data_IF_283446024362
#
_entry.id   IF_283446024362
#
_cell.length_a   1.000
_cell.length_b   1.000
_cell.length_c   1.000
_cell.angle_alpha   90.00
_cell.angle_beta   90.00
_cell.angle_gamma   90.00
#
_symmetry.space_group_name_H-M   'P 1'
#
loop_
_entity.id
_entity.type
_entity.pdbx_description
1 polymer ?
#
# COMPACT_ATOMS: atom_id res chain seq x y z
N UNK A 1 26.04 17.26 3.94
CA UNK A 1 25.15 15.76 5.08
C UNK A 1 24.14 16.45 5.35
N UNK A 2 23.20 15.94 5.46
CA UNK A 2 21.80 16.36 6.18
C UNK A 2 22.28 15.56 7.53
N UNK A 3 22.06 16.46 8.96
CA UNK A 3 22.21 15.70 10.73
C UNK A 3 21.10 14.51 10.57
N UNK A 4 21.57 13.33 11.18
CA UNK A 4 20.78 12.72 11.32
C UNK A 4 19.03 12.78 12.03
N UNK A 5 19.70 13.87 13.09
CA UNK A 5 18.39 14.29 13.32
C UNK A 5 17.38 15.03 12.41
N UNK A 6 17.82 16.29 11.47
CA UNK A 6 16.78 16.56 10.26
C UNK A 6 17.00 15.67 9.29
N UNK A 7 17.14 14.82 9.29
CA UNK A 7 16.28 13.22 8.63
C UNK A 7 15.46 12.71 9.41
N UNK A 8 15.43 12.71 10.21
CA UNK A 8 14.41 12.07 11.70
C UNK A 8 13.21 13.06 11.44
N UNK A 9 13.60 14.44 11.60
CA UNK A 9 12.11 15.38 11.45
C UNK A 9 11.55 15.23 9.86
N UNK A 10 12.70 15.23 8.94
CA UNK A 10 11.80 14.96 7.45
C UNK A 10 11.22 14.00 7.71
N UNK A 11 10.86 12.58 8.23
CA UNK A 11 10.57 11.30 7.73
C UNK A 11 9.56 11.80 8.77
N UNK A 12 9.52 12.03 9.92
CA UNK A 12 8.04 13.10 10.69
C UNK A 12 7.38 13.18 10.39
N UNK A 13 7.86 15.00 9.24
CA UNK A 13 6.90 15.30 8.68
C UNK A 13 6.11 14.77 7.37
N UNK A 14 7.33 13.84 7.04
CA UNK A 14 6.47 13.41 5.39
C UNK A 14 5.59 12.10 5.43
N UNK A 15 5.71 11.68 6.86
CA UNK A 15 5.17 10.53 7.46
C UNK A 15 3.39 11.17 7.97
N UNK A 16 3.67 12.31 8.43
CA UNK A 16 2.62 12.81 9.55
C UNK A 16 1.49 13.92 7.86
N UNK A 17 2.27 14.33 7.04
CA UNK A 17 1.61 14.64 5.60
C UNK A 17 0.86 13.31 5.11
N UNK A 18 1.03 12.51 4.91
CA UNK A 18 0.90 11.16 4.26
C UNK A 18 -0.40 10.33 5.23
N UNK A 19 -0.04 10.38 6.57
CA UNK A 19 -1.37 10.10 7.49
C UNK A 19 -2.09 11.27 7.63
N UNK A 20 -2.22 12.21 7.03
CA UNK A 20 -3.43 13.40 6.94
C UNK A 20 -4.22 12.68 5.84
N UNK A 21 -2.90 12.57 4.99
CA UNK A 21 -4.05 12.92 3.12
C UNK A 21 -4.51 11.53 3.10
N UNK A 22 -4.42 10.05 4.08
CA UNK A 22 -4.53 8.85 4.01
C UNK A 22 -6.33 9.17 5.17
N UNK A 23 -6.46 10.03 5.77
CA UNK A 23 -7.38 9.80 6.98
C UNK A 23 -8.85 10.96 6.17
N UNK A 24 -8.12 12.17 5.34
CA UNK A 24 -9.03 12.24 4.46
C UNK A 24 -9.49 11.79 3.56
N UNK A 25 -8.74 10.82 2.88
CA UNK A 25 -9.24 10.11 1.77
C UNK A 25 -10.45 9.21 2.10
N UNK A 26 -10.25 8.13 3.96
CA UNK A 26 -10.49 7.22 4.19
C UNK A 26 -11.97 7.42 4.62
N UNK A 27 -12.44 8.66 5.09
CA UNK A 27 -13.95 9.02 5.05
C UNK A 27 -14.64 8.85 3.76
N UNK A 28 -14.49 9.88 2.67
CA UNK A 28 -15.29 9.12 1.32
C UNK A 28 -15.49 7.46 1.03
N UNK A 29 -14.43 7.19 1.02
CA UNK A 29 -14.10 5.91 1.16
C UNK A 29 -14.88 4.69 1.41
N UNK A 30 -14.82 4.99 3.11
CA UNK A 30 -15.82 4.23 3.63
C UNK A 30 -17.09 4.28 3.33
N UNK A 31 -17.52 5.41 3.32
CA UNK A 31 -19.18 5.80 2.68
C UNK A 31 -19.16 5.07 1.38
N UNK A 32 -18.32 5.03 0.75
CA UNK A 32 -18.53 4.66 -1.04
C UNK A 32 -18.48 2.91 -0.45
N UNK A 33 -17.31 2.37 0.14
CA UNK A 33 -17.16 0.93 0.86
C UNK A 33 -18.51 0.12 1.28
N UNK A 34 -19.27 0.69 2.07
CA UNK A 34 -20.38 0.73 2.73
C UNK A 34 -21.58 0.25 1.89
N UNK A 35 -21.86 1.29 1.36
CA UNK A 35 -23.14 1.55 0.04
C UNK A 35 -23.37 0.19 -1.22
N UNK A 36 -23.89 -0.32 -0.85
CA UNK A 36 -24.33 -1.82 -1.71
C UNK A 36 -24.35 -1.22 -3.15
N UNK A 37 -24.96 0.12 -3.92
CA UNK A 37 -25.07 0.09 -4.79
C UNK A 37 -23.88 0.76 -5.57
N UNK A 38 -22.67 0.91 -4.88
CA UNK A 38 -21.14 1.17 -4.94
C UNK A 38 -20.35 -0.19 -5.62
N UNK A 39 -19.55 0.18 -6.51
CA UNK A 39 -18.66 -0.99 -6.81
C UNK A 39 -17.83 -1.67 -5.30
N UNK A 40 -17.23 -2.85 -5.54
CA UNK A 40 -16.79 -3.39 -4.09
C UNK A 40 -15.56 -3.18 -4.29
N UNK A 41 -14.86 -2.97 -5.16
CA UNK A 41 -13.78 -2.04 -4.93
C UNK A 41 -13.17 -0.89 -4.23
N UNK A 42 -14.09 -0.33 -3.37
CA UNK A 42 -13.91 0.86 -2.55
C UNK A 42 -13.73 -0.37 -1.00
N UNK A 43 -14.07 -1.38 -0.75
CA UNK A 43 -13.93 -2.22 0.13
C UNK A 43 -12.23 -2.64 -0.01
N UNK A 44 -11.92 -3.00 -0.76
CA UNK A 44 -10.70 -3.20 -1.17
C UNK A 44 -9.41 -1.96 -1.00
N UNK A 45 -10.42 -0.64 -1.41
CA UNK A 45 -9.11 0.58 -1.23
C UNK A 45 -9.48 0.83 0.29
N UNK A 46 -10.60 0.95 1.15
CA UNK A 46 -10.69 0.93 2.36
C UNK A 46 -9.70 0.19 3.07
N UNK A 47 -9.32 -1.44 2.79
CA UNK A 47 -8.30 -1.95 3.56
C UNK A 47 -6.77 -1.36 3.43
N UNK A 48 -6.75 -1.07 2.32
CA UNK A 48 -5.28 -0.55 1.83
C UNK A 48 -4.94 0.92 2.37
N UNK A 49 -5.98 1.78 2.75
CA UNK A 49 -5.97 2.86 2.96
C UNK A 49 -5.49 3.07 4.79
N UNK A 50 -6.42 2.28 5.16
CA UNK A 50 -5.93 1.39 6.52
C UNK A 50 -4.67 1.25 7.13
N UNK A 51 -4.39 -0.15 5.99
CA UNK A 51 -3.00 -0.18 6.09
C UNK A 51 -2.02 0.75 5.68
N UNK A 52 -2.28 1.70 5.22
CA UNK A 52 -0.60 3.10 4.55
C UNK A 52 -1.09 3.80 6.62
N UNK A 53 -2.41 3.66 6.71
CA UNK A 53 -2.23 4.91 7.83
C UNK A 53 -1.46 3.71 8.93
N UNK A 54 -1.33 3.20 9.17
CA UNK A 54 -0.77 1.92 10.06
C UNK A 54 0.70 2.32 9.95
N UNK A 55 1.48 1.79 8.97
CA UNK A 55 2.92 1.85 8.38
C UNK A 55 3.06 3.31 8.56
N UNK A 56 2.20 4.27 8.30
CA UNK A 56 2.98 6.02 8.41
C UNK A 56 2.95 6.40 9.64
N UNK A 57 1.58 5.81 10.39
CA UNK A 57 1.65 6.47 11.81
C UNK A 57 3.04 5.39 12.64
N UNK A 58 3.53 4.38 12.39
CA UNK A 58 4.72 3.31 13.08
C UNK A 58 5.95 4.19 12.56
N UNK A 59 5.92 4.57 10.67
CA UNK A 59 6.83 5.48 10.34
C UNK A 59 6.88 7.28 11.19
N UNK A 60 6.40 7.62 11.25
CA UNK A 60 6.15 9.01 12.24
C UNK A 60 6.26 8.97 13.40
N UNK A 61 5.99 7.89 14.25
CA UNK A 61 5.87 7.75 15.77
C UNK A 61 6.79 6.81 16.44
N UNK A 62 7.33 6.21 15.84
CA UNK A 62 8.60 5.27 16.07
C UNK A 62 9.40 5.03 15.26
N UNK A 63 9.81 5.24 14.07
CA UNK A 63 10.98 5.57 13.40
C UNK A 63 11.84 6.92 13.82
N UNK A 64 11.01 7.89 13.05
CA UNK A 64 11.37 8.73 13.05
C UNK A 64 11.75 9.65 14.61
N UNK A 65 10.83 9.08 15.48
CA UNK A 65 11.54 9.29 17.23
C UNK A 65 12.81 8.82 17.44
N UNK A 66 12.94 7.34 17.24
CA UNK A 66 13.87 6.52 17.31
C UNK A 66 15.40 7.02 17.00
N UNK A 67 15.40 7.67 15.33
CA UNK A 67 16.62 8.67 14.77
C UNK A 67 16.54 9.78 15.64
N UNK A 68 15.68 10.62 15.68
CA UNK A 68 15.68 11.90 16.44
C UNK A 68 16.73 11.80 17.84
N UNK A 69 16.36 10.47 18.64
CA UNK A 69 17.01 10.38 20.03
C UNK A 69 18.24 9.22 19.97
N UNK A 70 18.32 9.13 18.42
CA UNK A 70 19.43 8.02 18.69
C UNK A 70 19.46 6.55 19.99
N UNK A 71 18.48 6.14 19.78
CA UNK A 71 17.93 5.09 20.90
C UNK A 71 16.78 4.22 20.51
N UNK A 72 16.31 3.10 20.83
CA UNK A 72 14.99 2.77 20.71
C UNK A 72 14.40 3.62 22.09
N UNK A 73 13.22 3.60 21.86
CA UNK A 73 11.88 4.28 22.41
C UNK A 73 11.59 3.22 23.47
N UNK A 74 11.41 3.30 24.36
CA UNK A 74 10.97 2.50 25.43
C UNK A 74 12.00 1.13 25.60
N UNK A 75 13.44 1.23 25.59
CA UNK A 75 14.29 -0.08 25.45
C UNK A 75 14.80 -0.24 26.86
N UNK A 76 14.47 -0.91 27.67
CA UNK A 76 16.11 -0.94 28.93
C UNK A 76 16.65 -1.58 28.17
N UNK A 77 18.19 -1.87 28.90
CA UNK A 77 19.41 -2.13 28.23
C UNK A 77 19.67 -3.82 27.60
N UNK A 78 18.35 -4.82 28.25
CA UNK A 78 18.10 -6.47 28.15
C UNK A 78 17.02 -6.47 27.23
N UNK A 79 16.37 -5.34 27.01
CA UNK A 79 14.91 -5.90 26.49
C UNK A 79 14.54 -5.55 24.88
N UNK A 80 14.63 -6.48 23.96
CA UNK A 80 14.38 -6.39 22.40
C UNK A 80 13.00 -6.75 22.03
N UNK A 81 12.16 -6.64 23.28
CA UNK A 81 10.71 -6.74 22.66
C UNK A 81 9.80 -6.23 21.97
N UNK A 82 10.04 -4.48 22.33
CA UNK A 82 9.51 -3.22 21.85
C UNK A 82 9.61 -3.45 20.06
N UNK A 83 11.20 -3.24 19.92
CA UNK A 83 11.73 -3.36 18.45
C UNK A 83 11.25 -5.01 17.86
N UNK A 84 11.11 -5.66 18.54
CA UNK A 84 10.53 -6.89 17.92
C UNK A 84 9.16 -6.86 17.38
N UNK A 85 8.31 -6.26 18.80
CA UNK A 85 6.87 -6.14 18.14
C UNK A 85 6.18 -5.13 17.26
N UNK A 86 7.34 -4.25 16.89
CA UNK A 86 6.71 -2.75 16.48
C UNK A 86 7.56 -4.06 14.54
N UNK A 87 8.41 -4.24 14.82
CA UNK A 87 8.95 -5.29 13.54
C UNK A 87 7.77 -5.69 12.86
N UNK A 88 7.30 -7.37 13.67
CA UNK A 88 6.05 -8.04 13.88
C UNK A 88 4.53 -6.96 12.94
N UNK A 89 4.28 -5.43 13.89
CA UNK A 89 3.47 -5.07 13.25
C UNK A 89 3.96 -4.31 12.02
N UNK A 90 5.25 -3.76 11.31
CA UNK A 90 5.21 -3.83 9.98
C UNK A 90 5.00 -5.09 9.26
N UNK A 91 5.74 -5.94 9.55
CA UNK A 91 5.55 -6.97 8.51
C UNK A 91 3.81 -7.87 8.28
N UNK A 92 3.45 -7.82 9.27
CA UNK A 92 1.79 -8.07 9.67
C UNK A 92 1.03 -6.90 8.09
N UNK A 93 1.14 -5.64 8.32
CA UNK A 93 0.82 -4.70 7.67
C UNK A 93 1.12 -4.62 5.77
N UNK A 94 2.89 -5.23 5.57
CA UNK A 94 3.02 -5.27 4.88
C UNK A 94 2.80 -6.67 4.28
N UNK A 95 2.57 -7.51 4.65
CA UNK A 95 1.80 -8.59 4.09
C UNK A 95 0.28 -8.66 3.70
N UNK A 96 -0.37 -7.91 4.30
CA UNK A 96 -1.69 -7.36 4.22
C UNK A 96 -2.11 -6.89 2.75
N UNK A 97 -0.73 -5.59 2.84
CA UNK A 97 -0.43 -5.00 1.32
C UNK A 97 -0.02 -5.90 0.23
N UNK A 98 0.71 -6.97 0.28
CA UNK A 98 1.35 -7.84 -1.16
C UNK A 98 -0.49 -8.17 -1.27
N UNK A 99 -0.66 -9.19 -0.61
CA UNK A 99 -2.13 -9.55 -0.45
C UNK A 99 -3.00 -8.49 -1.57
N UNK A 100 -3.19 -7.73 -0.83
CA UNK A 100 -3.96 -6.30 -0.99
C UNK A 100 -3.44 -6.30 -2.85
N UNK A 101 -2.40 -6.02 -3.45
CA UNK A 101 -2.13 -5.68 -4.79
C UNK A 101 -2.34 -6.96 -5.30
N UNK A 102 -2.60 -8.27 -5.11
CA UNK A 102 -2.78 -9.18 -5.89
C UNK A 102 -4.37 -8.97 -6.05
N UNK A 103 -5.10 -9.25 -5.26
CA UNK A 103 -7.02 -9.24 -5.00
C UNK A 103 -6.92 -7.67 -5.98
N UNK A 104 -6.43 -6.49 -5.87
CA UNK A 104 -6.47 -4.84 -6.50
C UNK A 104 -6.40 -5.98 -8.20
N UNK A 105 -5.44 -6.53 -8.31
CA UNK A 105 -5.21 -6.63 -9.95
C UNK A 105 -5.71 -7.72 -10.79
N UNK A 106 -5.74 -8.57 -9.77
CA UNK A 106 -7.06 -9.90 -10.16
C UNK A 106 -8.47 -9.35 -10.76
N UNK A 107 -9.22 -8.71 -9.56
CA UNK A 107 -10.16 -7.47 -9.60
C UNK A 107 -10.52 -7.65 -10.90
N UNK A 108 -9.39 -6.08 -10.91
CA UNK A 108 -9.61 -5.30 -12.45
C UNK A 108 -9.43 -6.23 -14.06
N UNK A 109 -8.83 -7.43 -13.72
CA UNK A 109 -8.61 -8.64 -14.71
C UNK A 109 -10.14 -9.32 -15.00
N UNK A 110 -10.49 -9.64 -14.06
CA UNK A 110 -11.60 -10.59 -13.87
C UNK A 110 -13.59 -9.80 -14.96
N UNK A 111 -12.70 -8.48 -13.75
CA UNK A 111 -13.78 -7.63 -14.89
C UNK A 111 -13.65 -6.99 -15.80
N UNK A 112 -12.67 -7.00 -16.29
CA UNK A 112 -12.40 -6.33 -17.70
C UNK A 112 -12.10 -6.91 -18.97
N UNK A 113 -11.59 -8.33 -18.48
CA UNK A 113 -11.04 -9.14 -19.46
C UNK A 113 -11.61 -10.26 -19.32
N UNK A 114 -12.48 -10.65 -18.25
CA UNK A 114 -13.29 -11.88 -18.45
C UNK A 114 -15.17 -11.33 -18.24
N UNK A 115 -15.56 -10.20 -18.12
CA UNK A 115 -16.62 -9.90 -17.82
C UNK A 115 -17.29 -10.40 -16.48
N UNK A 116 -16.73 -10.75 -15.55
CA UNK A 116 -17.71 -11.57 -14.64
C UNK A 116 -17.42 -11.09 -13.28
N UNK A 117 -18.32 -10.29 -12.93
CA UNK A 117 -18.77 -9.86 -11.87
C UNK A 117 -19.22 -9.92 -10.74
N UNK A 118 -19.49 -11.61 -10.58
CA UNK A 118 -19.95 -12.23 -9.96
C UNK A 118 -18.80 -13.16 -8.77
N UNK A 119 -17.44 -12.62 -9.14
CA UNK A 119 -16.39 -13.35 -8.55
C UNK A 119 -16.27 -12.48 -7.04
N UNK A 120 -15.64 -11.47 -7.80
CA UNK A 120 -15.15 -10.48 -6.27
C UNK A 120 -16.20 -9.90 -5.83
N UNK A 121 -17.52 -10.89 -5.14
CA UNK A 121 -18.47 -9.98 -4.25
C UNK A 121 -17.99 -9.24 -3.27
N UNK A 122 -18.63 -8.23 -2.88
CA UNK A 122 -18.39 -7.79 -1.36
C UNK A 122 -18.19 -8.56 -0.12
N UNK A 123 -19.04 -9.77 -0.15
CA UNK A 123 -18.45 -10.73 1.36
C UNK A 123 -17.89 -11.19 1.00
N UNK A 124 -16.95 -11.98 -0.26
CA UNK A 124 -15.94 -12.77 -0.66
C UNK A 124 -14.64 -11.62 -0.45
N UNK A 125 -14.79 -10.35 -1.08
CA UNK A 125 -13.95 -9.70 -0.50
C UNK A 125 -13.71 -9.70 0.96
N UNK A 126 -14.25 -9.48 1.87
CA UNK A 126 -14.62 -9.20 3.23
C UNK A 126 -13.66 -10.83 3.89
N UNK A 127 -14.57 -11.80 3.22
CA UNK A 127 -13.85 -13.42 3.89
C UNK A 127 -12.28 -13.26 3.15
N UNK A 128 -11.54 -12.55 1.78
CA UNK A 128 -10.81 -12.83 1.28
C UNK A 128 -9.84 -11.93 2.48
N UNK A 129 -9.81 -11.14 2.99
CA UNK A 129 -9.43 -10.04 3.96
C UNK A 129 -9.11 -10.52 5.51
N UNK A 130 -10.39 -11.26 5.87
CA UNK A 130 -10.39 -12.33 6.58
C UNK A 130 -9.10 -13.31 7.04
N UNK A 131 -9.36 -13.58 5.64
CA UNK A 131 -8.11 -14.64 5.79
C UNK A 131 -6.73 -14.36 5.18
N UNK A 132 -6.49 -13.53 5.11
CA UNK A 132 -5.65 -12.76 4.56
C UNK A 132 -4.62 -11.97 5.63
N UNK A 133 -5.71 -11.82 7.00
CA UNK A 133 -5.33 -10.90 8.06
C UNK A 133 -4.55 -12.76 8.80
N UNK A 134 -5.16 -13.37 8.58
CA UNK A 134 -5.02 -14.92 9.37
C UNK A 134 -3.64 -15.08 9.12
N UNK A 135 -3.45 -14.95 7.44
CA UNK A 135 -2.38 -16.00 7.03
C UNK A 135 -1.10 -14.72 7.11
N UNK A 136 -1.68 -13.13 6.97
CA UNK A 136 -0.13 -12.25 7.15
C UNK A 136 0.03 -12.18 9.26
N UNK A 137 -0.95 -12.45 10.33
CA UNK A 137 -0.17 -12.74 11.25
C UNK A 137 0.33 -14.26 11.48
N UNK A 138 0.04 -15.09 11.04
CA UNK A 138 1.03 -16.17 11.25
C UNK A 138 2.00 -16.56 10.37
N UNK A 139 2.24 -15.94 9.57
CA UNK A 139 3.81 -15.32 8.59
C UNK A 139 4.70 -14.29 9.50
N UNK A 140 3.81 -13.27 9.47
CA UNK A 140 4.62 -12.00 10.35
C UNK A 140 5.22 -12.89 11.85
N UNK A 141 4.35 -13.74 12.32
CA UNK A 141 5.06 -13.97 13.88
C UNK A 141 5.79 -15.29 13.71
N UNK A 142 6.09 -16.26 12.66
CA UNK A 142 7.23 -17.18 12.18
C UNK A 142 8.11 -16.36 12.11
N UNK A 143 8.59 -15.29 11.33
CA UNK A 143 9.61 -14.68 10.89
C UNK A 143 9.80 -13.68 12.18
N UNK A 144 9.21 -13.09 12.78
CA UNK A 144 9.74 -12.09 13.88
C UNK A 144 9.88 -13.02 15.01
N UNK A 145 9.48 -14.48 15.86
CA UNK A 145 9.59 -14.83 17.02
C UNK A 145 9.81 -16.45 16.76
N UNK A 146 10.02 -17.11 15.50
CA UNK A 146 10.38 -18.45 15.46
C UNK A 146 11.71 -18.26 14.65
N UNK A 147 11.82 -17.59 13.64
CA UNK A 147 13.23 -18.03 12.46
C UNK A 147 14.82 -17.29 13.64
N UNK A 148 15.50 -18.17 13.28
CA UNK A 148 16.29 -18.52 15.01
C UNK A 148 17.55 -17.07 14.38
N UNK A 149 17.68 -16.08 13.14
CA UNK A 149 18.70 -15.39 13.35
C UNK A 149 18.55 -13.61 12.56
N UNK A 150 17.28 -13.59 12.27
CA UNK A 150 17.10 -12.36 11.33
C UNK A 150 15.40 -12.08 11.53
N UNK A 151 15.54 -10.94 12.55
CA UNK A 151 14.27 -10.03 12.84
C UNK A 151 14.27 -9.07 11.92
N UNK A 152 13.15 -8.57 11.99
CA UNK A 152 13.06 -7.20 11.11
C UNK A 152 12.26 -5.89 12.08
N UNK A 153 13.11 -4.94 11.97
CA UNK A 153 13.39 -3.94 13.02
C UNK A 153 13.76 -2.63 12.18
N UNK A 154 13.37 -1.66 13.08
CA UNK A 154 13.22 -0.16 12.90
C UNK A 154 15.20 0.08 13.31
N UNK A 155 16.02 0.18 12.61
CA UNK A 155 17.12 0.28 13.20
C UNK A 155 17.48 1.74 12.77
N UNK A 156 17.99 2.86 13.60
CA UNK A 156 18.23 3.98 13.98
C UNK A 156 19.89 4.60 13.71
N UNK A 157 20.77 3.24 13.54
CA UNK A 157 21.90 3.54 13.43
C UNK A 157 21.66 3.35 11.64
N UNK A 158 20.98 3.02 10.93
CA UNK A 158 21.18 3.45 9.65
C UNK A 158 19.91 4.21 9.22
N UNK A 159 19.33 4.69 9.90
CA UNK A 159 18.25 5.36 9.79
C UNK A 159 16.72 4.96 9.05
N UNK A 160 16.72 3.52 9.32
CA UNK A 160 15.80 2.68 8.28
C UNK A 160 15.29 1.56 8.66
N UNK A 161 14.66 0.59 7.61
CA UNK A 161 14.11 -0.73 7.82
C UNK A 161 15.37 -1.81 7.83
N UNK A 162 15.87 -2.34 8.69
CA UNK A 162 16.73 -3.72 8.42
C UNK A 162 16.00 -5.08 8.85
N UNK A 163 17.00 -6.14 8.25
CA UNK A 163 16.72 -7.11 8.49
C UNK A 163 18.32 -7.48 9.38
N UNK A 164 18.47 -7.56 10.51
CA UNK A 164 19.26 -8.08 11.46
C UNK A 164 20.32 -9.04 10.66
N UNK A 165 21.33 -9.16 10.80
CA UNK A 165 22.43 -10.12 9.65
C UNK A 165 22.90 -10.63 11.01
N UNK A 166 23.08 -12.17 11.17
CA UNK A 166 24.49 -12.58 12.51
C UNK A 166 24.97 -13.14 11.44
N UNK A 167 26.49 -12.65 11.31
CA UNK A 167 27.83 -13.65 10.46
C UNK A 167 27.52 -14.81 10.23
N UNK A 168 27.71 -15.42 8.69
CA UNK A 168 27.62 -16.61 9.07
C UNK A 168 26.36 -17.34 8.71
N UNK A 169 24.91 -16.94 9.08
CA UNK A 169 23.88 -17.46 8.88
C UNK A 169 23.23 -16.99 7.56
N UNK A 170 22.60 -17.82 6.86
CA UNK A 170 21.56 -17.30 6.20
C UNK A 170 20.26 -16.47 6.94
N UNK A 171 19.70 -15.37 6.19
CA UNK A 171 18.98 -14.74 6.40
C UNK A 171 17.73 -15.22 6.12
N UNK A 172 17.31 -16.12 6.65
CA UNK A 172 15.97 -16.61 6.32
C UNK A 172 14.16 -15.69 6.11
N UNK A 173 14.22 -14.79 7.19
CA UNK A 173 13.56 -14.14 6.88
C UNK A 173 13.61 -13.37 5.41
N UNK A 174 14.68 -12.64 5.24
CA UNK A 174 15.02 -12.06 3.79
C UNK A 174 14.31 -12.82 2.85
N UNK A 175 14.63 -14.15 2.78
CA UNK A 175 14.06 -15.03 2.16
C UNK A 175 12.95 -15.54 1.90
N UNK A 176 12.33 -15.73 2.77
CA UNK A 176 10.98 -15.80 3.27
C UNK A 176 9.94 -14.68 2.64
N UNK A 177 10.36 -13.39 2.51
CA UNK A 177 9.72 -12.26 2.36
C UNK A 177 9.68 -12.31 0.44
N UNK A 178 11.03 -13.08 -0.06
CA UNK A 178 10.59 -12.53 -1.86
C UNK A 178 9.76 -13.38 -2.53
N UNK A 179 9.32 -14.45 -1.92
CA UNK A 179 8.66 -14.95 -3.02
C UNK A 179 7.20 -14.29 -3.09
N UNK A 180 6.67 -13.79 -2.11
CA UNK A 180 5.66 -12.88 -1.90
C UNK A 180 5.16 -12.05 -2.38
N UNK A 181 6.69 -11.12 -2.19
CA UNK A 181 6.66 -9.84 -2.76
C UNK A 181 6.82 -9.62 -4.52
N UNK A 182 7.73 -11.28 -5.21
CA UNK A 182 7.76 -11.12 -6.50
C UNK A 182 6.75 -11.67 -6.68
N UNK A 183 5.81 -12.51 -6.51
CA UNK A 183 4.31 -12.93 -6.70
C UNK A 183 3.06 -12.14 -6.88
N UNK A 184 3.27 -10.71 -5.94
CA UNK A 184 2.36 -9.81 -5.82
C UNK A 184 2.95 -8.85 -7.32
N UNK A 185 4.07 -8.82 -7.52
CA UNK A 185 4.79 -7.92 -9.33
C UNK A 185 4.24 -8.68 -9.78
N UNK A 186 4.88 -9.99 -9.99
CA UNK A 186 3.95 -10.72 -11.19
C UNK A 186 2.86 -10.85 -11.78
N UNK A 187 2.11 -11.02 -10.90
CA UNK A 187 0.44 -11.09 -10.32
C UNK A 187 0.03 -9.75 -11.00
N UNK A 188 0.51 -8.61 -10.68
CA UNK A 188 0.40 -7.50 -11.30
C UNK A 188 0.72 -7.17 -12.88
N UNK A 189 1.99 -7.50 -13.16
CA UNK A 189 2.34 -7.78 -14.10
C UNK A 189 1.81 -7.85 -15.56
N UNK A 190 0.87 -9.53 -15.27
CA UNK A 190 0.44 -10.59 -16.39
C UNK A 190 -1.21 -9.50 -16.18
N UNK A 191 -1.33 -9.61 -14.99
CA UNK A 191 -3.13 -8.79 -14.89
C UNK A 191 -2.92 -7.17 -15.70
N UNK A 192 -2.32 -6.38 -15.46
CA UNK A 192 -2.13 -5.20 -16.10
C UNK A 192 -2.07 -5.29 -17.54
N UNK A 193 -0.50 -5.91 -18.34
CA UNK A 193 -0.44 -6.39 -19.81
C UNK A 193 -1.98 -6.64 -19.97
N UNK A 194 -2.34 -7.40 -19.79
CA UNK A 194 -3.44 -8.48 -20.10
C UNK A 194 -5.08 -7.52 -20.33
N UNK A 195 -4.95 -6.27 -19.21
CA UNK A 195 -5.98 -5.48 -19.60
C UNK A 195 -5.59 -4.55 -20.64
N UNK A 196 -4.41 -3.69 -20.16
CA UNK A 196 -4.01 -2.90 -21.87
C UNK A 196 -4.43 -3.71 -23.12
N UNK A 197 -3.87 -4.94 -23.20
CA UNK A 197 -3.88 -5.60 -24.46
C UNK A 197 -5.60 -5.54 -24.40
N UNK A 198 -5.79 -6.29 -24.09
CA UNK A 198 -7.66 -6.27 -24.16
C UNK A 198 -8.11 -5.23 -24.56
N UNK A 199 -7.89 -4.11 -23.91
CA UNK A 199 -8.55 -2.68 -24.67
C UNK A 199 -7.74 -2.30 -25.98
N UNK A 200 -6.75 -2.71 -25.92
CA UNK A 200 -6.22 -1.67 -27.27
C UNK A 200 -6.98 -2.64 -28.42
N UNK A 201 -7.34 -4.08 -28.34
CA UNK A 201 -8.20 -5.21 -29.35
C UNK A 201 -9.19 -4.75 -29.62
N UNK A 202 -10.08 -4.39 -28.25
CA UNK A 202 -11.85 -3.72 -28.20
C UNK A 202 -11.96 -2.68 -28.54
N UNK A 203 -10.70 -1.30 -28.73
CA UNK A 203 -10.68 -0.46 -29.49
C UNK A 203 -10.71 -0.03 -30.93
N UNK A 204 -9.97 -1.31 -31.22
CA UNK A 204 -9.52 -1.40 -32.64
C UNK A 204 -11.64 -2.05 -33.26
N UNK A 205 -11.88 -2.99 -32.37
CA UNK A 205 -12.86 -3.19 -32.63
C UNK A 205 -14.40 -2.65 -33.06
N UNK A 206 -14.63 -1.61 -32.17
CA UNK A 206 -15.71 -1.08 -31.38
C UNK A 206 -15.68 0.64 -32.06
N UNK A 207 -15.77 0.79 -33.42
CA UNK A 207 -15.84 2.01 -34.24
C UNK A 207 -17.26 1.92 -35.01
N UNK A 208 -17.69 0.76 -34.35
CA UNK A 208 -19.23 0.61 -35.36
C UNK A 208 -19.91 -0.47 -34.53
N UNK A 209 -21.24 0.78 -34.29
CA UNK A 209 -22.32 0.29 -33.78
C UNK A 209 -22.65 0.50 -32.02
N UNK A 210 -23.98 0.89 -32.22
CA UNK A 210 -24.82 1.66 -31.54
C UNK A 210 -25.47 1.24 -30.32
N UNK A 211 -25.22 1.53 -28.75
CA UNK A 211 -26.18 1.60 -27.75
C UNK A 211 -25.42 1.48 -26.39
N UNK A 212 -24.71 2.72 -26.27
CA UNK A 212 -23.28 2.56 -26.03
C UNK A 212 -22.75 3.29 -25.18
N UNK A 213 -23.98 4.57 -24.68
CA UNK A 213 -23.39 5.23 -23.26
C UNK A 213 -22.96 5.27 -22.59
N UNK A 214 -24.12 4.40 -21.42
CA UNK A 214 -23.76 3.98 -20.11
C UNK A 214 -23.34 2.58 -20.09
N UNK A 215 -22.83 1.59 -21.06
CA UNK A 215 -21.38 0.65 -21.61
C UNK A 215 -20.44 1.40 -21.37
N UNK A 216 -19.80 2.00 -22.27
CA UNK A 216 -19.14 3.08 -22.72
C UNK A 216 -18.73 4.19 -21.29
N UNK A 217 -19.19 4.40 -20.80
CA UNK A 217 -19.24 5.30 -18.77
C UNK A 217 -18.65 4.53 -18.42
N UNK A 218 -19.36 2.87 -18.02
CA UNK A 218 -19.01 2.19 -17.15
C UNK A 218 -17.55 1.28 -17.09
N UNK A 219 -17.26 1.58 -18.58
CA UNK A 219 -16.20 0.96 -19.18
C UNK A 219 -14.89 1.62 -18.89
N UNK A 220 -15.59 2.63 -18.98
CA UNK A 220 -13.91 4.02 -18.96
C UNK A 220 -13.81 3.49 -17.68
N UNK A 221 -15.17 4.28 -16.72
CA UNK A 221 -14.62 4.25 -15.16
C UNK A 221 -13.87 2.89 -14.39
N UNK A 222 -14.54 1.70 -15.32
CA UNK A 222 -13.37 0.86 -15.28
C UNK A 222 -12.36 0.46 -15.01
N UNK A 223 -11.62 1.14 -16.06
CA UNK A 223 -10.41 1.78 -16.85
C UNK A 223 -9.95 2.65 -15.90
N UNK A 224 -10.34 3.78 -15.31
CA UNK A 224 -10.22 4.09 -14.65
C UNK A 224 -9.83 3.96 -13.29
N UNK A 225 -10.24 3.16 -12.85
CA UNK A 225 -10.23 2.22 -11.77
C UNK A 225 -8.69 1.12 -12.03
N UNK A 226 -8.60 0.47 -12.67
CA UNK A 226 -7.51 -0.03 -13.34
C UNK A 226 -6.29 0.72 -13.88
N UNK A 227 -6.23 1.92 -13.77
CA UNK A 227 -5.24 2.74 -14.20
C UNK A 227 -4.44 3.21 -13.03
N UNK A 228 -5.86 3.58 -11.95
CA UNK A 228 -5.51 4.13 -10.40
C UNK A 228 -4.61 2.85 -9.50
N UNK A 229 -5.03 1.50 -9.74
CA UNK A 229 -4.54 0.41 -9.12
C UNK A 229 -3.20 -0.07 -10.26
N UNK A 230 -2.92 0.29 -11.17
CA UNK A 230 -1.79 0.29 -11.67
C UNK A 230 -0.66 0.96 -10.93
N UNK A 231 -0.83 2.72 -10.70
CA UNK A 231 0.07 3.12 -10.28
C UNK A 231 0.28 2.75 -8.60
N UNK A 232 -0.65 2.81 -8.14
CA UNK A 232 -0.60 1.91 -6.69
C UNK A 232 0.11 1.01 -6.85
N UNK A 233 0.52 0.11 -8.16
CA UNK A 233 1.36 -1.26 -7.67
C UNK A 233 2.79 -1.04 -7.96
N UNK A 234 2.86 -0.04 -9.00
CA UNK A 234 4.22 0.56 -9.74
C UNK A 234 4.71 1.22 -7.99
N UNK A 235 4.07 2.47 -7.42
CA UNK A 235 4.74 2.53 -6.18
C UNK A 235 5.40 1.60 -5.05
N UNK A 236 4.26 0.01 -5.19
CA UNK A 236 4.78 -0.87 -4.41
C UNK A 236 5.96 -1.19 -5.10
N UNK A 237 6.02 -1.75 -6.19
CA UNK A 237 6.97 -2.60 -6.67
C UNK A 237 8.49 -1.82 -6.68
N UNK A 238 8.26 -0.54 -6.84
CA UNK A 238 9.40 0.07 -6.88
C UNK A 238 9.97 0.33 -5.28
N UNK A 239 9.15 0.40 -4.21
CA UNK A 239 9.70 0.94 -2.95
C UNK A 239 10.19 -1.12 -2.72
N UNK A 240 9.38 -2.00 -2.42
CA UNK A 240 9.90 -3.43 -2.27
C UNK A 240 11.39 -3.55 -3.09
N UNK A 241 11.35 -3.39 -4.11
CA UNK A 241 12.63 -3.69 -5.16
C UNK A 241 13.79 -2.79 -4.24
N UNK A 242 13.85 -1.36 -4.20
CA UNK A 242 14.48 -0.16 -3.66
C UNK A 242 14.59 -0.87 -1.98
N UNK A 243 14.12 -1.57 -1.26
CA UNK A 243 14.53 -2.28 -0.15
C UNK A 243 15.41 -3.21 0.21
N UNK A 244 15.33 -3.98 -1.28
CA UNK A 244 16.11 -5.27 -1.49
C UNK A 244 17.30 -5.29 -2.11
N UNK A 245 17.31 -4.34 -3.27
CA UNK A 245 18.64 -4.10 -4.02
C UNK A 245 19.30 -3.14 -3.48
N UNK A 246 18.70 -1.95 -2.81
CA UNK A 246 19.88 -0.98 -2.09
C UNK A 246 20.76 -1.47 -1.10
N UNK A 247 20.11 -1.86 -0.07
CA UNK A 247 21.56 -2.49 0.89
C UNK A 247 22.76 -3.58 -0.13
N UNK A 248 22.27 -4.45 -1.06
CA UNK A 248 23.30 -4.89 -1.46
C UNK A 248 24.06 -4.17 -2.99
N UNK A 249 24.12 -3.14 -2.79
CA UNK A 249 24.39 -2.05 -4.20
C UNK A 249 25.20 -1.26 -3.27
N UNK A 250 24.85 -0.68 -1.97
CA UNK A 250 25.51 0.24 -1.01
C UNK A 250 26.06 -0.06 0.38
N UNK A 251 25.96 -1.30 0.33
CA UNK A 251 26.19 -2.35 1.80
C UNK A 251 27.73 -1.48 2.12
N UNK A 252 28.67 -0.45 1.72
CA UNK A 252 29.49 -0.39 2.57
C UNK A 252 29.52 1.87 2.59
N UNK A 253 28.21 2.61 1.97
CA UNK A 253 28.21 3.75 2.19
C UNK A 253 27.54 3.93 3.77
N UNK A 254 28.06 5.23 3.92
CA UNK A 254 27.32 6.08 4.95
C UNK A 254 26.16 6.05 5.21
N UNK A 255 25.48 5.21 6.66
CA UNK A 255 23.60 4.99 6.90
C UNK A 255 22.75 6.32 6.49
N UNK A 256 23.07 7.63 6.52
CA UNK A 256 22.40 8.26 5.85
C UNK A 256 21.79 8.23 4.54
N UNK A 257 22.25 7.38 3.38
CA UNK A 257 21.67 6.60 2.27
C UNK A 257 20.71 5.66 2.50
N UNK A 258 20.89 5.36 3.86
CA UNK A 258 19.82 4.43 4.07
C UNK A 258 18.42 4.64 4.26
N UNK A 259 18.56 5.97 4.80
CA UNK A 259 16.96 7.13 4.89
C UNK A 259 16.34 6.63 3.67
N UNK A 260 17.00 6.78 2.61
CA UNK A 260 16.29 7.08 1.23
C UNK A 260 15.35 5.79 0.82
N UNK A 261 15.43 4.42 1.78
CA UNK A 261 14.62 2.85 2.21
C UNK A 261 13.22 4.01 2.53
N UNK A 262 13.38 4.38 3.35
CA UNK A 262 12.46 5.01 4.86
C UNK A 262 11.53 5.54 3.64
N UNK A 263 12.13 6.47 3.24
CA UNK A 263 11.60 7.69 2.73
C UNK A 263 10.41 6.71 1.18
N UNK A 264 11.25 5.99 0.54
CA UNK A 264 10.47 5.16 -0.80
C UNK A 264 8.88 4.27 0.05
N UNK A 265 9.22 3.93 1.70
CA UNK A 265 7.91 2.92 1.83
C UNK A 265 6.89 3.89 2.09
N UNK A 266 7.45 5.58 2.61
CA UNK A 266 6.66 6.36 3.30
C UNK A 266 5.57 6.77 2.00
N UNK A 267 6.40 6.97 0.76
CA UNK A 267 6.08 7.26 -0.28
C UNK A 267 5.50 6.64 -0.89
N UNK A 268 5.16 5.43 -1.20
CA UNK A 268 4.54 4.57 -1.87
C UNK A 268 3.30 4.58 -0.41
N UNK A 269 3.10 4.73 0.74
CA UNK A 269 1.93 4.99 1.58
C UNK A 269 1.39 5.90 1.43
N UNK A 270 1.75 7.14 1.06
CA UNK A 270 1.49 8.46 0.93
C UNK A 270 0.84 8.85 -0.53
N UNK A 271 1.46 7.92 -1.88
CA UNK A 271 0.91 7.70 -2.74
C UNK A 271 -0.17 7.65 -3.24
N UNK A 272 -0.64 6.54 -2.52
CA UNK A 272 -2.03 5.92 -2.48
C UNK A 272 -3.43 6.84 -2.53
N UNK A 273 -3.14 7.87 -1.28
CA UNK A 273 -4.20 8.75 -0.62
C UNK A 273 -4.39 9.52 -2.13
N UNK A 274 -3.08 10.35 -2.71
CA UNK A 274 -3.23 11.35 -3.55
C UNK A 274 -3.77 10.30 -5.03
N UNK A 275 -3.16 9.51 -5.24
CA UNK A 275 -4.10 8.52 -6.71
C UNK A 275 -5.25 8.26 -6.26
N UNK A 276 -6.42 8.03 -5.22
CA UNK A 276 -7.25 8.76 -5.11
C UNK A 276 -8.23 9.59 -5.38
N UNK A 277 -7.29 10.42 -5.01
CA UNK A 277 -8.15 12.15 -5.04
C UNK A 277 -7.63 12.20 -6.97
N UNK A 278 -6.91 12.35 -7.31
CA UNK A 278 -6.17 12.29 -8.51
C UNK A 278 -7.44 11.58 -9.49
N UNK A 279 -7.76 10.19 -9.57
CA UNK A 279 -8.17 9.39 -10.61
C UNK A 279 -9.58 8.86 -9.82
N UNK A 280 -10.18 9.27 -9.03
CA UNK A 280 -11.02 8.59 -8.26
C UNK A 280 -12.58 10.24 -8.14
N UNK A 281 -13.45 9.98 -9.48
CA UNK A 281 -13.98 10.85 -9.70
C UNK A 281 -15.27 11.19 -8.45
N UNK A 282 -15.63 9.71 -7.94
CA UNK A 282 -16.35 9.88 -7.04
C UNK A 282 -16.21 10.23 -5.57
N UNK A 283 -14.98 9.98 -5.00
CA UNK A 283 -14.40 10.66 -4.01
C UNK A 283 -14.01 12.37 -4.27
N UNK A 284 -13.95 12.64 -5.55
CA UNK A 284 -13.95 14.33 -5.64
C UNK A 284 -14.56 14.44 -5.54
N UNK A 285 -16.04 14.14 -5.83
CA UNK A 285 -17.55 14.63 -5.84
C UNK A 285 -17.87 14.76 -4.61
N UNK A 286 -17.66 13.58 -3.44
CA UNK A 286 -17.71 13.94 -2.05
C UNK A 286 -17.26 14.75 -1.39
N UNK A 287 -16.03 15.01 -1.99
CA UNK A 287 -14.76 15.94 -0.67
C UNK A 287 -15.55 17.62 -1.38
N UNK A 288 -15.54 17.75 -2.84
CA UNK A 288 -16.37 18.75 -3.36
C UNK A 288 -17.25 19.35 -2.46
N UNK A 289 -17.35 20.52 -1.75
CA UNK A 289 -18.55 20.97 -1.26
C UNK A 289 -20.15 21.27 -2.18
N UNK A 290 -21.04 20.39 -1.93
CA UNK A 290 -21.86 20.68 -3.20
C UNK A 290 -22.90 22.18 -3.17
N UNK A 291 -22.24 22.69 -4.33
CA UNK A 291 -23.15 24.11 -4.92
C UNK A 291 -24.11 23.96 -5.69
N UNK A 292 -24.74 22.40 -4.99
CA UNK A 292 -26.45 22.29 -4.98
C UNK A 292 -26.98 22.77 -3.95
N UNK A 293 -26.05 23.04 -2.62
CA UNK A 293 -27.43 22.84 -1.99
C UNK A 293 -28.11 24.46 -1.62
N UNK A 294 -27.53 25.55 -2.80
CA UNK A 294 -27.49 27.07 -2.28
C UNK A 294 -28.61 27.26 -3.26
N UNK A 295 -29.24 26.58 -4.28
CA UNK A 295 -30.21 26.70 -5.39
C UNK A 295 -31.48 26.09 -4.68
N UNK A 296 -32.07 25.27 -3.43
CA UNK A 296 -32.52 24.86 -2.68
C UNK A 296 -33.40 25.98 -1.84
N UNK A 297 -32.57 26.69 -1.54
CA UNK A 297 -33.08 28.32 -0.74
C UNK A 297 -33.18 29.57 -1.23
N UNK A 298 -33.34 29.48 -2.65
CA UNK A 298 -33.62 30.82 -3.67
C UNK A 298 -35.00 30.44 -4.02
N UNK A 299 -35.88 29.12 -3.90
CA UNK A 299 -36.71 28.70 -3.95
C UNK A 299 -37.86 28.39 -3.39
N UNK A 300 -37.72 29.28 -2.06
CA UNK A 300 -39.02 29.08 -1.17
C UNK A 300 -39.01 30.88 -0.70
#
# INVERSE_FOLDING_TARGET
>A
MLSKTSLGFLIFLISFVGILANIFVLRPVYKLAINPKKSSIYVISFFNILADIVNLSQSAFYLAPCIIFESYIFETENDVGIPKFMGFLIMLIWYIGNITQIVMATNRYVVICSNNHKIFTRQKICLIFVVTLVFATVKAYIIEYVFPCCVFVFDHEILSYSYIRVSEILNYTDLSDLPLNALSTIVAVICYTSIIYKIHKSNKIVIHLISYKDQKQRRNKEFIYAMQFFSISLFYTFAWVFLRLFPVLFGGQNAEWFSLIAFCVIINSSANAFIYLIFNQEISEIIKPSQKQSKIWQIR
#
